data_IF_382891364714
#
_entry.id   IF_382891364714
#
_cell.length_a   1.000
_cell.length_b   1.000
_cell.length_c   1.000
_cell.angle_alpha   90.00
_cell.angle_beta   90.00
_cell.angle_gamma   90.00
#
_symmetry.space_group_name_H-M   'P 1'
#
loop_
_entity.id
_entity.type
_entity.pdbx_description
1 polymer ?
#
# COMPACT_ATOMS: atom_id res chain seq x y z
N UNK A 1 -4.47 6.25 -18.29
CA UNK A 1 -6.07 6.19 -19.46
C UNK A 1 -6.29 7.56 -19.67
N UNK A 2 -6.28 7.51 -21.13
CA UNK A 2 -6.80 8.77 -22.05
C UNK A 2 -8.25 9.25 -21.82
N UNK A 3 -8.24 10.01 -21.36
CA UNK A 3 -9.39 10.53 -20.64
C UNK A 3 -11.13 10.57 -22.06
N UNK A 4 -12.00 10.92 -22.03
CA UNK A 4 -12.89 11.11 -23.13
C UNK A 4 -12.87 12.42 -23.88
N UNK A 5 -12.16 13.48 -23.25
CA UNK A 5 -11.86 14.69 -23.61
C UNK A 5 -10.68 14.49 -24.49
N UNK A 6 -9.69 14.13 -23.89
CA UNK A 6 -8.41 13.87 -24.43
C UNK A 6 -8.39 13.02 -26.14
N UNK A 7 -9.02 12.21 -25.64
CA UNK A 7 -9.74 11.53 -27.61
C UNK A 7 -10.25 12.54 -28.18
N UNK A 8 -11.01 13.33 -27.55
CA UNK A 8 -11.87 14.22 -28.48
C UNK A 8 -11.56 15.51 -29.21
N UNK A 9 -10.13 15.75 -28.43
CA UNK A 9 -9.26 16.96 -28.52
C UNK A 9 -7.73 16.24 -29.49
N UNK A 10 -7.47 15.62 -29.18
CA UNK A 10 -6.47 14.94 -29.30
C UNK A 10 -6.27 13.47 -30.84
N UNK A 11 -7.44 12.73 -30.87
CA UNK A 11 -7.97 12.01 -31.56
C UNK A 11 -7.35 10.58 -30.70
N UNK A 12 -7.38 9.31 -31.62
CA UNK A 12 -6.91 7.87 -30.75
C UNK A 12 -5.79 8.47 -30.78
N UNK A 13 -4.65 7.62 -29.93
CA UNK A 13 -3.31 7.57 -29.51
C UNK A 13 -2.82 7.21 -30.63
N UNK A 14 -1.38 7.48 -31.71
CA UNK A 14 -0.85 6.77 -32.75
C UNK A 14 -0.12 5.83 -32.08
N UNK A 15 0.33 5.63 -30.87
CA UNK A 15 0.85 4.48 -29.91
C UNK A 15 0.65 4.53 -28.63
N UNK A 16 0.88 3.49 -27.78
CA UNK A 16 0.35 3.00 -26.58
C UNK A 16 1.32 2.41 -26.04
N UNK A 17 2.26 2.94 -25.02
CA UNK A 17 3.17 1.64 -24.58
C UNK A 17 3.00 1.58 -22.73
N UNK A 18 2.24 0.86 -22.19
CA UNK A 18 1.92 -0.21 -21.15
C UNK A 18 2.90 -0.10 -20.18
N UNK A 19 2.92 0.12 -18.97
CA UNK A 19 3.88 -0.63 -18.06
C UNK A 19 4.36 -1.94 -17.84
N UNK A 20 3.11 -3.00 -18.33
CA UNK A 20 3.79 -4.61 -18.64
C UNK A 20 4.47 -4.45 -20.05
N UNK A 21 4.13 -3.96 -20.76
CA UNK A 21 5.44 -3.78 -22.22
C UNK A 21 6.65 -3.46 -21.66
N UNK A 22 6.62 -1.79 -20.74
CA UNK A 22 7.56 -1.70 -20.03
C UNK A 22 8.93 -2.81 -19.44
N UNK A 23 8.14 -3.36 -18.58
CA UNK A 23 8.82 -4.64 -17.81
C UNK A 23 9.37 -5.66 -18.88
N UNK A 24 8.38 -6.08 -19.16
CA UNK A 24 8.60 -6.94 -20.47
C UNK A 24 10.47 -6.54 -21.32
N UNK A 25 10.32 -5.33 -21.76
CA UNK A 25 11.51 -4.94 -22.81
C UNK A 25 12.50 -4.36 -21.85
N UNK A 26 12.32 -4.84 -20.51
CA UNK A 26 13.13 -4.44 -19.29
C UNK A 26 13.71 -3.16 -19.18
N UNK A 27 12.89 -2.14 -19.50
CA UNK A 27 12.88 -0.81 -19.46
C UNK A 27 12.38 -0.59 -18.14
N UNK A 28 11.31 -1.10 -17.24
CA UNK A 28 11.02 -0.96 -15.71
C UNK A 28 11.19 -2.23 -15.15
N UNK A 29 11.35 -1.69 -13.85
CA UNK A 29 11.80 -3.34 -12.74
C UNK A 29 10.14 -3.58 -12.80
N UNK A 30 10.53 -5.08 -12.67
CA UNK A 30 9.61 -6.08 -12.53
C UNK A 30 8.49 -5.89 -11.22
N UNK A 31 7.47 -6.01 -11.20
CA UNK A 31 5.85 -5.12 -10.12
C UNK A 31 5.71 -6.61 -9.81
N UNK A 32 5.49 -6.68 -8.05
CA UNK A 32 4.57 -7.71 -7.05
C UNK A 32 3.85 -6.92 -6.51
N UNK A 33 2.84 -7.31 -6.51
CA UNK A 33 1.33 -6.59 -5.82
C UNK A 33 0.98 -7.59 -4.46
N UNK A 34 0.70 -7.13 -3.16
CA UNK A 34 0.36 -7.42 -2.27
C UNK A 34 -0.87 -6.79 -1.83
N UNK A 35 -2.00 -7.53 -1.90
CA UNK A 35 -3.36 -6.40 -1.35
C UNK A 35 -3.51 -7.64 -0.16
N UNK A 36 -4.27 -6.52 1.03
CA UNK A 36 -4.48 -6.70 2.41
C UNK A 36 -5.32 -6.64 2.45
N UNK A 37 -6.62 -7.57 3.05
CA UNK A 37 -7.77 -7.10 4.01
C UNK A 37 -6.83 -6.89 5.37
N UNK A 38 -7.97 -6.07 6.28
CA UNK A 38 -7.90 -5.66 7.37
C UNK A 38 -9.16 -5.50 8.47
N UNK A 39 -9.02 -6.91 9.28
CA UNK A 39 -10.79 -6.84 10.07
C UNK A 39 -10.44 -6.64 11.58
N UNK A 40 -10.98 -6.04 12.17
CA UNK A 40 -11.22 -5.47 13.68
C UNK A 40 -12.11 -6.85 14.19
N UNK A 41 -11.51 -6.99 15.40
CA UNK A 41 -12.52 -8.06 16.65
C UNK A 41 -11.67 -7.36 17.93
N UNK A 42 -12.72 -7.66 18.97
CA UNK A 42 -12.34 -7.46 20.10
C UNK A 42 -12.41 -8.60 21.04
N UNK A 43 -12.93 -9.52 20.47
CA UNK A 43 -13.01 -10.64 21.38
C UNK A 43 -12.96 -11.81 20.39
N UNK A 44 -11.84 -12.82 21.05
CA UNK A 44 -10.93 -13.90 20.17
C UNK A 44 -12.35 -14.72 19.78
N UNK A 45 -13.46 -14.52 20.01
CA UNK A 45 -14.57 -16.02 19.82
C UNK A 45 -15.87 -15.39 18.91
N UNK A 46 -15.83 -13.82 18.96
CA UNK A 46 -16.47 -13.32 17.97
C UNK A 46 -16.26 -12.78 16.93
N UNK A 47 -17.40 -13.17 15.75
CA UNK A 47 -17.58 -12.79 14.45
C UNK A 47 -17.14 -11.77 14.18
N UNK A 48 -15.82 -11.65 12.87
CA UNK A 48 -15.49 -10.77 12.37
C UNK A 48 -15.78 -9.48 12.18
N UNK A 49 -15.64 -8.27 12.34
CA UNK A 49 -16.79 -7.25 11.87
C UNK A 49 -15.86 -6.79 11.59
N UNK A 50 -16.27 -5.42 10.41
CA UNK A 50 -16.43 -4.39 9.56
C UNK A 50 -15.62 -3.16 10.83
N UNK A 51 -14.59 -2.58 10.18
CA UNK A 51 -14.13 -1.24 11.61
C UNK A 51 -15.04 -0.19 11.67
N UNK A 52 -16.15 -0.58 10.62
CA UNK A 52 -17.33 0.31 11.38
C UNK A 52 -18.27 0.35 12.34
N UNK A 53 -18.45 -1.33 11.97
CA UNK A 53 -19.44 -2.02 13.47
C UNK A 53 -18.90 -1.66 14.53
N UNK A 54 -17.15 -2.01 14.28
CA UNK A 54 -16.72 -1.92 15.89
C UNK A 54 -16.16 -0.76 16.54
N UNK A 55 -16.32 0.48 15.49
CA UNK A 55 -16.36 1.75 16.27
C UNK A 55 -17.79 2.24 16.26
N UNK A 56 -18.67 1.82 15.99
CA UNK A 56 -20.27 2.01 16.31
C UNK A 56 -19.83 1.11 17.93
N UNK A 57 -19.91 -0.21 18.01
CA UNK A 57 -19.88 -0.15 19.53
C UNK A 57 -19.56 -0.18 20.27
N UNK A 58 -18.43 1.18 19.99
CA UNK A 58 -17.44 1.58 21.26
C UNK A 58 -17.57 2.81 20.98
N UNK A 59 -18.35 3.44 20.33
CA UNK A 59 -18.87 5.07 20.35
C UNK A 59 -17.25 6.14 19.83
N UNK A 60 -16.35 5.61 18.81
CA UNK A 60 -15.35 6.04 18.45
C UNK A 60 -15.63 7.23 17.50
N UNK A 61 -15.03 8.14 17.07
CA UNK A 61 -14.91 9.19 16.11
C UNK A 61 -14.47 8.37 15.25
N UNK A 62 -15.31 7.93 14.02
CA UNK A 62 -14.60 7.94 12.26
C UNK A 62 -14.27 9.19 11.76
N UNK A 63 -13.30 9.11 11.07
CA UNK A 63 -12.82 10.56 10.33
C UNK A 63 -12.74 9.82 8.73
N UNK A 64 -13.17 10.52 7.48
CA UNK A 64 -13.21 10.63 6.42
C UNK A 64 -11.77 10.61 5.74
N UNK A 65 -11.15 9.82 5.53
CA UNK A 65 -9.94 9.41 4.84
C UNK A 65 -9.66 10.59 4.10
N UNK A 66 -10.52 11.06 3.49
CA UNK A 66 -10.55 11.83 1.88
C UNK A 66 -10.84 13.40 2.83
N UNK A 67 -11.28 13.63 3.54
CA UNK A 67 -11.80 15.26 3.83
C UNK A 67 -10.90 15.50 5.18
N UNK A 68 -10.88 14.06 5.66
CA UNK A 68 -10.04 14.35 7.03
C UNK A 68 -11.47 15.25 8.36
N UNK A 69 -12.74 15.19 7.92
CA UNK A 69 -13.80 15.27 8.52
C UNK A 69 -14.09 14.36 9.79
N UNK A 70 -14.74 14.64 11.04
CA UNK A 70 -15.14 13.72 11.70
C UNK A 70 -16.91 13.63 11.03
N UNK A 71 -17.16 12.19 11.20
CA UNK A 71 -18.30 11.73 10.18
C UNK A 71 -18.89 10.87 11.89
N UNK A 72 -20.11 11.14 12.02
CA UNK A 72 -21.23 10.09 12.84
C UNK A 72 -21.32 8.57 12.21
N UNK A 73 -21.09 7.40 12.67
CA UNK A 73 -21.53 6.20 12.41
C UNK A 73 -22.79 6.40 11.34
N UNK A 74 -23.96 6.57 11.69
CA UNK A 74 -25.18 6.96 10.64
C UNK A 74 -24.57 7.87 9.68
N UNK A 75 -23.60 8.68 9.38
CA UNK A 75 -23.92 9.08 8.28
C UNK A 75 -23.08 8.30 7.44
N UNK A 76 -21.90 7.53 8.02
CA UNK A 76 -21.26 6.75 7.22
C UNK A 76 -21.69 5.46 6.81
N UNK A 77 -22.63 5.36 7.44
CA UNK A 77 -23.26 4.09 7.13
C UNK A 77 -24.30 4.20 5.44
N UNK A 78 -24.68 5.51 5.47
CA UNK A 78 -25.87 6.04 4.72
C UNK A 78 -24.51 6.56 2.93
N UNK A 79 -23.55 6.93 3.60
CA UNK A 79 -22.66 7.51 2.42
C UNK A 79 -21.67 6.37 1.69
N UNK A 80 -21.58 5.68 2.47
CA UNK A 80 -20.09 4.36 1.76
C UNK A 80 -21.73 2.80 1.90
N UNK A 81 -21.37 1.73 0.72
CA UNK A 81 -21.29 0.35 1.21
C UNK A 81 -19.92 -0.11 1.64
N UNK A 82 -20.37 -1.07 2.69
CA UNK A 82 -19.60 -1.85 3.10
C UNK A 82 -18.03 -1.86 2.89
N UNK A 83 -18.12 -2.65 1.68
CA UNK A 83 -16.61 -2.73 0.80
C UNK A 83 -15.92 -1.55 0.92
N UNK A 84 -16.54 -0.60 0.54
CA UNK A 84 -15.30 0.76 0.02
C UNK A 84 -15.55 1.71 1.32
N UNK A 85 -16.49 1.80 2.44
CA UNK A 85 -15.77 1.97 3.94
C UNK A 85 -14.64 1.74 4.40
N UNK A 86 -14.13 0.40 5.03
CA UNK A 86 -12.71 0.42 5.55
C UNK A 86 -11.61 1.33 4.66
N UNK A 87 -11.73 1.14 3.38
CA UNK A 87 -11.10 1.70 2.87
C UNK A 87 -10.93 3.98 2.87
N UNK A 88 -11.91 3.95 3.81
CA UNK A 88 -11.65 5.99 3.53
C UNK A 88 -11.68 6.25 5.00
N UNK A 89 -12.07 5.45 5.79
CA UNK A 89 -12.16 5.04 7.05
C UNK A 89 -10.55 5.39 7.71
N UNK A 90 -10.30 6.48 8.84
CA UNK A 90 -9.41 5.99 9.38
C UNK A 90 -9.34 6.14 11.15
N UNK A 91 -9.36 4.61 11.35
CA UNK A 91 -9.41 4.04 12.59
C UNK A 91 -8.14 4.10 13.18
N UNK A 92 -7.73 4.80 14.54
CA UNK A 92 -6.12 4.73 14.71
C UNK A 92 -5.35 3.33 15.03
N UNK A 93 -6.56 2.36 15.57
CA UNK A 93 -5.77 1.30 15.44
C UNK A 93 -5.53 0.54 14.43
N UNK A 94 -5.97 1.08 13.36
CA UNK A 94 -6.13 0.65 11.70
C UNK A 94 -5.02 0.45 11.60
N UNK A 95 -4.28 1.91 11.39
CA UNK A 95 -3.14 2.36 11.12
C UNK A 95 -2.29 1.59 11.82
N UNK A 96 -2.20 1.39 12.88
CA UNK A 96 -1.32 1.01 13.46
C UNK A 96 -0.74 -0.39 13.49
N UNK A 97 -2.01 -1.32 13.09
CA UNK A 97 -2.42 -2.50 12.54
C UNK A 97 -1.37 -2.86 10.95
N UNK A 98 -1.62 -1.63 10.21
CA UNK A 98 -1.00 -1.41 9.24
C UNK A 98 0.55 -1.33 8.95
N UNK A 99 1.15 -0.50 9.66
CA UNK A 99 2.29 0.19 9.93
C UNK A 99 2.85 -1.35 10.58
N UNK A 100 2.47 -2.24 11.28
CA UNK A 100 2.60 -3.51 11.86
C UNK A 100 3.04 -4.95 11.20
N UNK A 101 1.99 -4.59 10.43
CA UNK A 101 1.69 -6.02 9.48
C UNK A 101 2.88 -5.55 7.64
N UNK A 102 2.82 -4.22 7.74
CA UNK A 102 3.88 -3.65 6.55
C UNK A 102 5.22 -3.76 7.35
N UNK A 103 5.41 -3.60 8.31
CA UNK A 103 7.00 -3.62 9.16
C UNK A 103 7.14 -5.44 9.13
N UNK A 104 6.55 -6.28 9.03
CA UNK A 104 6.79 -7.49 9.35
C UNK A 104 7.25 -8.10 8.16
N UNK A 105 6.61 -7.28 6.65
CA UNK A 105 6.68 -7.51 5.64
C UNK A 105 7.89 -7.43 5.23
N UNK A 106 8.50 -6.50 5.56
CA UNK A 106 9.71 -5.48 5.43
C UNK A 106 10.64 -6.30 5.83
N UNK A 107 10.42 -6.75 7.29
CA UNK A 107 11.73 -7.83 8.25
C UNK A 107 11.29 -8.94 6.92
N UNK A 108 10.28 -9.53 6.90
CA UNK A 108 10.79 -10.95 6.26
C UNK A 108 11.17 -11.39 4.75
N UNK A 109 11.63 -9.55 3.74
CA UNK A 109 11.45 -9.83 2.69
C UNK A 109 12.82 -9.16 2.19
N UNK A 110 13.60 -9.18 3.71
CA UNK A 110 15.17 -8.60 3.24
C UNK A 110 15.40 -7.94 4.23
N UNK A 111 14.85 -7.63 5.29
CA UNK A 111 14.84 -6.74 6.35
C UNK A 111 14.09 -5.27 5.90
N UNK A 112 14.09 -4.38 7.38
CA UNK A 112 13.09 -3.33 7.82
C UNK A 112 14.12 -2.05 6.64
N UNK A 113 15.13 -2.05 6.78
CA UNK A 113 16.06 -1.09 6.06
C UNK A 113 15.87 -0.91 4.61
N UNK A 114 14.50 -1.00 3.87
CA UNK A 114 13.63 -0.83 2.84
C UNK A 114 13.43 0.73 2.09
N UNK A 115 14.63 0.78 1.19
CA UNK A 115 13.58 2.14 0.67
C UNK A 115 11.94 2.04 0.19
N UNK A 116 11.71 2.42 0.95
CA UNK A 116 9.96 2.60 1.02
C UNK A 116 9.18 4.12 0.68
N UNK A 117 7.92 4.08 0.21
CA UNK A 117 6.98 5.48 -0.19
C UNK A 117 5.99 4.80 0.46
N UNK A 118 4.96 5.49 1.39
CA UNK A 118 3.60 5.64 2.38
C UNK A 118 3.39 6.61 2.03
N UNK A 119 2.12 6.07 0.71
CA UNK A 119 1.06 7.33 0.84
C UNK A 119 0.19 7.63 1.69
N UNK A 120 -0.08 8.61 2.15
CA UNK A 120 -1.34 8.64 3.24
C UNK A 120 -2.37 9.58 2.70
N UNK A 121 -3.46 10.05 3.70
CA UNK A 121 -4.59 10.55 3.43
C UNK A 121 -4.44 11.92 3.52
N UNK A 122 -3.45 12.60 4.79
CA UNK A 122 -3.18 13.82 4.99
C UNK A 122 -1.88 14.04 5.81
N UNK A 123 -1.68 15.08 6.19
CA UNK A 123 -0.47 15.66 6.73
C UNK A 123 -0.29 14.92 8.31
N UNK A 124 -1.41 15.19 9.02
CA UNK A 124 -1.29 14.43 10.33
C UNK A 124 -1.26 12.78 10.23
N UNK A 125 -1.79 11.90 9.39
CA UNK A 125 -1.51 10.87 9.11
C UNK A 125 -0.37 10.38 8.44
N UNK A 126 0.40 11.43 7.68
CA UNK A 126 1.76 10.77 7.59
C UNK A 126 3.13 10.69 8.72
N UNK A 127 2.23 12.17 9.67
CA UNK A 127 3.52 12.05 10.86
C UNK A 127 2.86 10.90 11.29
N UNK A 128 1.55 10.45 12.05
CA UNK A 128 1.17 9.20 12.74
C UNK A 128 1.89 7.79 12.27
N UNK A 129 1.88 7.63 11.12
CA UNK A 129 2.39 6.66 10.11
C UNK A 129 4.17 6.79 10.58
N UNK A 130 4.87 7.73 10.33
CA UNK A 130 6.48 7.85 10.35
C UNK A 130 6.67 7.83 11.95
N UNK A 131 5.35 7.98 12.70
CA UNK A 131 5.97 7.93 14.18
C UNK A 131 6.32 6.34 14.37
N UNK A 132 5.09 5.46 14.28
CA UNK A 132 4.08 4.35 14.77
C UNK A 132 5.88 3.58 13.91
N UNK A 133 6.35 3.57 12.56
CA UNK A 133 7.70 3.15 11.85
C UNK A 133 8.45 3.05 12.44
N UNK A 134 8.60 4.48 13.06
CA UNK A 134 9.87 4.30 13.68
C UNK A 134 9.99 3.80 15.39
N UNK A 135 8.63 3.46 15.96
CA UNK A 135 8.34 3.06 16.91
C UNK A 135 8.96 1.40 16.74
N UNK A 136 8.29 1.05 15.54
CA UNK A 136 8.12 -0.67 15.49
C UNK A 136 10.00 -0.75 14.95
N UNK A 137 10.53 0.08 14.53
CA UNK A 137 12.13 -0.36 14.13
C UNK A 137 12.85 0.24 15.58
N UNK A 138 12.73 0.93 15.94
CA UNK A 138 13.49 1.04 17.42
C UNK A 138 13.39 -0.38 18.29
N UNK A 139 12.09 -0.91 18.65
CA UNK A 139 11.58 -2.16 19.13
C UNK A 139 12.78 -3.14 18.67
N UNK A 140 12.71 -3.33 16.93
CA UNK A 140 12.98 -4.39 16.47
C UNK A 140 14.46 -4.12 16.59
N UNK A 141 15.63 -2.97 16.64
CA UNK A 141 16.39 -2.88 16.76
C UNK A 141 17.07 -3.35 18.05
N UNK A 142 16.37 -2.81 19.58
CA UNK A 142 16.20 -3.53 20.81
C UNK A 142 16.57 -5.28 20.62
N UNK A 143 15.45 -5.82 20.16
CA UNK A 143 15.34 -7.26 20.30
C UNK A 143 16.31 -7.58 19.34
N UNK A 144 16.73 -7.54 18.43
CA UNK A 144 17.91 -7.99 17.74
C UNK A 144 19.22 -7.58 17.54
N UNK A 145 19.58 -6.39 19.24
CA UNK A 145 20.79 -6.29 19.63
C UNK A 145 21.60 -5.24 17.97
N UNK A 146 20.72 -4.43 17.68
CA UNK A 146 21.02 -3.76 16.53
C UNK A 146 21.19 -2.67 16.61
N UNK A 147 22.27 -1.09 16.26
CA UNK A 147 22.16 -0.35 16.54
C UNK A 147 21.16 0.74 16.03
N UNK A 148 20.09 1.49 16.40
CA UNK A 148 19.35 2.34 16.22
C UNK A 148 19.59 3.71 15.40
N UNK A 149 19.21 3.25 14.40
CA UNK A 149 19.42 4.65 13.55
C UNK A 149 18.45 5.61 13.54
N UNK A 150 18.78 6.71 14.00
CA UNK A 150 17.47 7.76 13.49
C UNK A 150 17.19 7.98 12.44
N UNK A 151 15.82 8.50 12.60
CA UNK A 151 15.33 9.03 11.35
C UNK A 151 15.11 7.98 9.99
N UNK A 152 14.67 6.61 10.96
CA UNK A 152 14.38 5.39 10.14
C UNK A 152 13.44 6.23 9.14
N UNK A 153 11.72 6.71 9.26
CA UNK A 153 11.01 6.77 8.81
C UNK A 153 10.66 8.54 9.24
N UNK A 154 10.39 9.29 7.82
CA UNK A 154 10.45 10.47 8.17
C UNK A 154 9.26 11.33 7.21
N UNK A 155 8.39 12.16 7.95
CA UNK A 155 7.09 12.60 6.85
C UNK A 155 7.98 13.43 5.44
N UNK A 156 7.53 13.28 4.63
CA UNK A 156 7.73 14.06 3.29
C UNK A 156 6.12 15.05 2.47
N UNK A 157 6.06 15.94 2.99
CA UNK A 157 5.00 16.09 2.01
C UNK A 157 5.19 18.17 2.47
N UNK A 158 4.05 18.29 1.59
CA UNK A 158 4.21 19.70 1.05
C UNK A 158 4.30 21.23 2.45
N UNK A 159 4.31 20.53 3.93
CA UNK A 159 4.51 21.36 5.13
C UNK A 159 5.98 21.06 5.63
N UNK A 160 6.77 20.28 4.91
CA UNK A 160 8.26 19.83 5.59
C UNK A 160 8.63 18.39 4.90
N UNK A 161 9.80 18.53 5.27
CA UNK A 161 10.54 17.14 5.02
C UNK A 161 11.08 17.01 3.51
N UNK A 162 11.19 17.95 3.07
CA UNK A 162 11.66 18.33 1.44
C UNK A 162 13.14 18.01 1.07
N UNK A 163 14.26 18.42 2.18
CA UNK A 163 15.06 18.46 2.70
C UNK A 163 15.97 16.56 2.64
N UNK A 164 15.04 15.92 3.02
CA UNK A 164 15.58 14.43 3.38
C UNK A 164 15.62 13.91 2.13
N UNK A 165 14.96 14.25 1.20
CA UNK A 165 14.62 13.70 -0.59
C UNK A 165 16.19 12.88 -0.65
N UNK A 166 17.43 14.04 -0.76
CA UNK A 166 18.42 13.50 -1.33
C UNK A 166 18.69 12.44 -0.05
N UNK A 167 18.76 12.07 1.17
CA UNK A 167 19.02 10.83 1.92
C UNK A 167 18.10 10.10 1.42
N UNK A 168 16.92 9.98 1.20
CA UNK A 168 15.65 8.98 0.47
C UNK A 168 16.79 8.43 -0.94
N UNK A 169 17.48 8.97 -1.47
CA UNK A 169 17.75 8.64 -2.91
C UNK A 169 19.39 8.10 -2.39
N UNK A 170 20.15 8.28 -1.93
CA UNK A 170 21.83 8.13 -1.67
C UNK A 170 21.90 7.48 -0.44
N UNK A 171 21.33 7.94 0.80
CA UNK A 171 21.54 7.30 1.96
C UNK A 171 21.46 5.59 2.25
N UNK A 172 22.31 4.68 2.22
CA UNK A 172 21.88 3.25 2.86
C UNK A 172 22.26 3.66 4.23
N UNK A 173 21.87 4.16 5.05
CA UNK A 173 22.11 4.26 6.88
C UNK A 173 21.28 4.95 7.31
N UNK A 174 19.63 5.63 6.68
CA UNK A 174 19.10 6.03 7.36
C UNK A 174 18.21 6.60 6.21
N UNK A 175 16.78 7.16 6.93
CA UNK A 175 16.06 7.82 5.64
C UNK A 175 15.45 6.64 5.04
N UNK A 176 15.24 5.46 5.38
CA UNK A 176 14.94 4.43 4.94
C UNK A 176 13.31 4.34 3.97
N UNK A 177 12.04 4.98 5.09
CA UNK A 177 10.67 5.31 4.47
C UNK A 177 10.36 6.64 4.76
N UNK A 178 9.69 7.21 3.73
CA UNK A 178 9.19 8.24 3.41
C UNK A 178 7.09 8.14 3.62
N UNK A 179 6.70 8.99 4.37
CA UNK A 179 5.41 8.89 4.40
C UNK A 179 5.22 10.08 3.59
N UNK A 180 3.68 10.20 3.07
CA UNK A 180 3.88 11.33 1.97
C UNK A 180 2.26 11.75 1.75
N UNK A 181 1.60 12.95 1.58
CA UNK A 181 0.39 12.93 1.19
C UNK A 181 0.43 12.78 -0.40
N UNK A 182 0.46 13.79 -1.30
CA UNK A 182 1.10 13.95 -2.62
C UNK A 182 2.43 14.38 -3.30
N UNK A 183 3.30 15.06 -2.30
CA UNK A 183 4.64 15.61 -2.46
C UNK A 183 5.34 14.68 -3.56
N UNK A 184 5.57 13.46 -3.44
CA UNK A 184 6.06 12.16 -4.40
C UNK A 184 5.31 11.71 -5.30
N UNK A 185 3.94 12.55 -5.44
CA UNK A 185 3.32 12.13 -6.64
C UNK A 185 3.92 12.71 -8.12
N UNK A 186 4.42 13.74 -7.98
CA UNK A 186 4.92 14.54 -9.30
C UNK A 186 6.68 15.20 -9.16
N UNK A 187 7.23 14.95 -10.07
CA UNK A 187 8.46 15.48 -9.95
C UNK A 187 9.82 14.94 -9.33
N UNK A 188 9.41 14.05 -8.27
CA UNK A 188 10.51 13.81 -7.41
C UNK A 188 10.81 12.41 -8.00
N UNK A 189 12.43 12.40 -8.22
CA UNK A 189 13.16 10.41 -9.09
C UNK A 189 13.89 10.27 -7.71
N UNK A 190 12.80 8.99 -7.23
CA UNK A 190 13.75 8.25 -6.10
C UNK A 190 14.36 6.51 -6.55
N UNK A 191 15.00 6.63 -7.49
CA UNK A 191 15.67 4.87 -8.24
C UNK A 191 15.63 4.05 -6.94
N UNK A 192 16.09 3.91 -5.90
CA UNK A 192 15.95 3.13 -5.19
C UNK A 192 14.85 2.44 -4.40
N UNK A 193 13.92 3.14 -4.17
CA UNK A 193 13.09 2.53 -4.09
C UNK A 193 12.09 1.63 -4.29
N UNK A 194 12.27 0.57 -3.78
CA UNK A 194 11.89 -0.80 -4.12
C UNK A 194 10.37 -1.12 -3.36
N UNK A 195 9.40 -0.69 -2.72
CA UNK A 195 8.25 -0.59 -2.02
C UNK A 195 7.47 0.72 -2.50
N UNK A 196 6.12 0.39 -2.35
CA UNK A 196 5.36 1.69 -2.73
C UNK A 196 4.19 0.78 -1.85
N UNK A 197 3.32 1.98 -0.94
CA UNK A 197 2.96 1.49 -0.04
C UNK A 197 1.13 2.52 0.00
N UNK A 198 0.06 1.99 0.03
CA UNK A 198 -1.05 3.01 -0.29
C UNK A 198 -2.23 2.66 1.33
N UNK A 199 -1.45 3.42 2.17
CA UNK A 199 -2.37 3.40 3.33
C UNK A 199 -3.39 4.43 2.81
N UNK A 200 -3.75 5.11 1.62
CA UNK A 200 -5.05 5.88 1.24
C UNK A 200 -5.88 5.08 0.10
N UNK A 201 -6.59 5.66 0.28
CA UNK A 201 -7.66 5.56 -0.75
C UNK A 201 -7.28 6.40 -2.37
N UNK A 202 -7.36 5.54 -3.05
CA UNK A 202 -6.95 6.54 -4.11
C UNK A 202 -8.18 6.50 -5.29
N UNK A 203 -8.34 7.33 -5.92
CA UNK A 203 -9.59 7.49 -6.90
C UNK A 203 -9.24 8.22 -7.76
N UNK A 204 -8.43 8.57 -8.51
CA UNK A 204 -7.84 8.78 -9.49
C UNK A 204 -6.99 7.57 -10.14
N UNK A 205 -6.78 7.35 -11.54
CA UNK A 205 -6.04 6.41 -11.91
C UNK A 205 -5.08 6.95 -12.31
N UNK A 206 -4.85 8.52 -12.82
CA UNK A 206 -3.81 9.01 -13.08
C UNK A 206 -2.81 8.99 -11.97
N UNK A 207 -3.42 9.57 -10.86
CA UNK A 207 -3.11 9.46 -9.79
C UNK A 207 -2.21 8.70 -8.98
N UNK A 208 -2.32 7.54 -9.38
CA UNK A 208 -2.44 6.06 -8.78
C UNK A 208 -1.20 5.35 -9.74
N UNK A 209 -1.39 5.67 -11.01
CA UNK A 209 -0.16 5.43 -11.99
C UNK A 209 1.03 6.32 -11.43
N UNK A 210 1.02 7.26 -11.09
CA UNK A 210 1.75 8.21 -11.06
C UNK A 210 3.17 8.00 -9.37
N UNK A 211 1.61 7.33 -8.65
CA UNK A 211 2.25 7.01 -7.34
C UNK A 211 3.17 5.43 -7.56
N UNK A 212 2.39 4.27 -8.44
CA UNK A 212 2.92 3.30 -8.30
C UNK A 212 4.48 3.42 -9.83
N UNK A 213 3.96 4.67 -10.64
CA UNK A 213 5.29 5.03 -11.19
C UNK A 213 6.70 5.33 -10.46
N UNK A 214 6.90 5.91 -9.05
CA UNK A 214 7.83 6.06 -8.27
C UNK A 214 8.62 4.63 -7.87
N UNK A 215 8.20 3.26 -8.05
CA UNK A 215 8.47 2.26 -8.03
C UNK A 215 8.95 1.78 -9.09
N UNK A 216 8.68 2.24 -10.64
CA UNK A 216 9.24 1.00 -11.66
C UNK A 216 10.55 1.36 -12.19
N UNK A 217 11.43 2.22 -11.82
CA UNK A 217 12.46 2.96 -12.08
C UNK A 217 13.61 1.67 -11.63
N UNK A 218 14.51 1.05 -12.75
CA UNK A 218 15.75 0.07 -12.79
C UNK A 218 16.68 0.76 -12.29
N UNK A 219 17.15 0.53 -10.93
CA UNK A 219 18.43 1.12 -10.34
C UNK A 219 19.53 0.19 -10.08
N UNK A 220 20.50 0.23 -10.95
CA UNK A 220 21.48 -0.88 -10.89
C UNK A 220 22.83 -0.63 -9.78
N UNK A 221 22.80 0.39 -9.45
CA UNK A 221 23.82 0.46 -7.71
C UNK A 221 23.08 -0.30 -6.67
N UNK A 222 21.92 -0.30 -6.75
CA UNK A 222 21.27 -1.37 -5.99
C UNK A 222 20.83 -2.51 -5.87
N UNK A 223 21.00 -3.44 -7.21
CA UNK A 223 20.57 -3.96 -7.89
C UNK A 223 19.20 -4.26 -8.15
N UNK A 224 18.58 -3.14 -8.12
CA UNK A 224 17.28 -3.28 -8.08
C UNK A 224 16.41 -3.60 -9.43
N UNK A 225 16.21 -4.42 -9.31
CA UNK A 225 15.40 -5.27 -10.54
C UNK A 225 13.56 -5.08 -10.63
N UNK A 226 13.60 -5.53 -9.10
CA UNK A 226 11.80 -5.40 -9.26
C UNK A 226 11.39 -4.22 -7.65
N UNK A 227 9.98 -4.00 -7.97
CA UNK A 227 9.65 -3.41 -6.88
C UNK A 227 8.12 -4.29 -6.47
N UNK A 228 8.09 -3.90 -4.84
CA UNK A 228 6.78 -4.61 -4.61
C UNK A 228 5.68 -3.37 -4.03
N UNK A 229 4.52 -3.11 -4.25
CA UNK A 229 3.49 -2.56 -4.37
C UNK A 229 2.61 -3.12 -2.90
N UNK A 230 2.26 -2.52 -1.70
CA UNK A 230 1.62 -3.19 -0.70
C UNK A 230 0.03 -2.56 -0.33
N UNK A 231 -0.89 -2.76 -1.07
CA UNK A 231 -2.14 -1.97 -0.77
C UNK A 231 -2.99 -2.61 0.54
N UNK A 232 -3.45 -1.85 1.34
CA UNK A 232 -4.23 -1.78 2.10
C UNK A 232 -5.61 -1.28 2.19
N UNK A 233 -5.86 -0.66 0.62
CA UNK A 233 -6.79 0.06 0.65
C UNK A 233 -7.53 0.17 -0.29
N UNK A 234 -7.28 -1.32 -1.12
CA UNK A 234 -7.74 -1.41 -2.61
C UNK A 234 -7.43 -0.66 -3.94
N UNK A 235 -6.58 0.00 -3.84
CA UNK A 235 -6.25 1.16 -4.47
C UNK A 235 -5.57 0.42 -5.69
N UNK A 236 -5.29 -0.57 -6.49
CA UNK A 236 -4.86 -1.69 -6.72
C UNK A 236 -5.84 -1.90 -8.13
N UNK A 237 -7.23 -1.91 -7.39
CA UNK A 237 -8.22 -2.05 -8.24
C UNK A 237 -7.95 -0.93 -9.94
N UNK A 238 -7.84 0.19 -9.41
CA UNK A 238 -7.64 1.18 -10.44
C UNK A 238 -6.67 0.30 -11.79
N UNK A 239 -5.54 -0.73 -11.84
CA UNK A 239 -5.58 -1.04 -12.95
C UNK A 239 -6.41 -1.62 -14.47
N UNK A 240 -7.70 -1.79 -13.71
CA UNK A 240 -8.76 -2.24 -14.74
C UNK A 240 -9.57 -3.24 -14.13
N UNK A 241 -10.71 -3.34 -14.44
CA UNK A 241 -11.78 -4.42 -14.19
C UNK A 241 -11.17 -5.78 -14.16
N UNK A 242 -10.28 -6.36 -14.35
CA UNK A 242 -9.51 -7.59 -14.67
C UNK A 242 -8.74 -7.81 -13.51
N UNK A 243 -8.63 -6.83 -12.78
CA UNK A 243 -7.82 -6.87 -11.18
C UNK A 243 -8.98 -6.97 -10.06
N UNK A 244 -9.80 -8.16 -10.18
CA UNK A 244 -10.57 -8.75 -9.56
C UNK A 244 -9.95 -9.90 -8.55
N UNK A 245 -9.59 -9.71 -7.45
CA UNK A 245 -9.19 -10.60 -7.14
C UNK A 245 -10.44 -12.16 -7.19
N UNK A 246 -9.53 -13.06 -8.19
CA UNK A 246 -11.00 -14.24 -8.38
C UNK A 246 -10.62 -14.56 -6.65
N UNK A 247 -11.71 -14.37 -5.93
CA UNK A 247 -11.77 -15.43 -4.59
C UNK A 247 -11.98 -16.74 -4.91
N UNK A 248 -11.24 -17.90 -5.19
CA UNK A 248 -11.13 -19.25 -5.30
C UNK A 248 -12.64 -19.48 -4.98
N UNK A 249 -13.16 -20.36 -5.61
CA UNK A 249 -14.38 -21.15 -4.96
C UNK A 249 -14.46 -22.01 -3.89
N UNK A 250 -14.47 -21.88 -2.59
CA UNK A 250 -14.62 -22.58 -1.62
C UNK A 250 -14.90 -24.12 -2.14
N UNK A 251 -14.81 -25.02 -2.34
CA UNK A 251 -14.80 -26.56 -2.84
C UNK A 251 -13.83 -27.10 -3.54
N UNK A 252 -14.29 -28.26 -3.07
CA UNK A 252 -13.27 -29.61 -3.33
C UNK A 252 -11.48 -30.09 -3.55
N UNK A 253 -11.34 -30.85 -2.22
CA UNK A 253 -10.55 -31.71 -2.45
C UNK A 253 -9.25 -31.82 -3.17
N UNK A 254 -8.82 -30.66 -3.58
CA UNK A 254 -6.72 -30.58 -3.62
C UNK A 254 -6.14 -29.96 -2.67
N UNK A 255 -4.69 -30.68 -2.53
CA UNK A 255 -3.70 -30.32 -1.36
C UNK A 255 -4.03 -28.66 -1.47
N UNK A 256 -4.49 -28.45 -0.49
CA UNK A 256 -4.63 -26.97 0.13
C UNK A 256 -3.52 -25.83 -0.48
N UNK A 257 -3.57 -25.30 -1.28
CA UNK A 257 -2.22 -23.80 -1.39
C UNK A 257 -2.46 -23.29 0.29
N UNK A 258 -0.91 -23.10 0.28
CA UNK A 258 -0.78 -22.45 1.81
C UNK A 258 -1.81 -20.95 1.91
N UNK A 259 -2.27 -21.05 3.11
CA UNK A 259 -3.27 -20.41 3.70
C UNK A 259 -2.97 -18.64 3.41
N UNK A 260 -3.37 -17.93 3.21
CA UNK A 260 -3.06 -16.59 3.00
C UNK A 260 -2.28 -16.10 4.31
N UNK A 261 -1.25 -15.63 4.17
CA UNK A 261 -0.12 -15.06 5.66
C UNK A 261 -1.10 -14.40 6.31
N UNK A 262 -2.24 -14.87 7.32
CA UNK A 262 -2.78 -14.14 8.51
C UNK A 262 -1.71 -13.96 9.66
N UNK A 263 -2.46 -12.44 9.57
CA UNK A 263 -1.27 -11.55 10.97
C UNK A 263 -2.11 -11.30 12.13
N UNK A 264 -1.71 -11.91 13.09
CA UNK A 264 -2.64 -11.47 14.45
C UNK A 264 -2.34 -10.01 14.63
N UNK A 265 -2.22 -8.91 14.69
CA UNK A 265 -2.11 -8.05 15.40
C UNK A 265 -2.94 -7.60 17.08
N UNK A 266 -1.88 -7.05 17.64
CA UNK A 266 -2.57 -6.89 18.80
C UNK A 266 -1.94 -4.92 19.29
N UNK A 267 -3.64 -4.33 18.99
CA UNK A 267 -3.39 -3.31 19.14
C UNK A 267 -4.69 -2.42 20.06
N UNK A 268 -4.24 -1.79 21.55
CA UNK A 268 -4.56 -0.74 22.35
C UNK A 268 -5.74 -2.17 22.69
N UNK A 269 -5.65 -3.05 22.82
CA UNK A 269 -6.65 -4.42 24.01
C UNK A 269 -7.34 -5.03 22.61
N UNK A 270 -7.21 -4.74 21.41
CA UNK A 270 -8.06 -4.71 19.85
C UNK A 270 -7.38 -6.52 19.27
N UNK A 271 -7.85 -7.21 18.89
CA UNK A 271 -6.93 -8.06 17.79
C UNK A 271 -7.50 -7.35 16.41
N UNK A 272 -6.72 -7.01 15.80
CA UNK A 272 -6.34 -7.10 14.33
C UNK A 272 -5.99 -8.32 13.34
N UNK A 273 -7.20 -8.69 12.55
CA UNK A 273 -6.35 -9.52 11.42
C UNK A 273 -6.45 -8.84 10.43
N UNK A 274 -5.06 -9.32 9.74
CA UNK A 274 -4.53 -8.47 8.36
C UNK A 274 -4.13 -10.25 7.72
N UNK A 275 -4.80 -10.22 6.41
CA UNK A 275 -4.99 -11.14 5.50
C UNK A 275 -4.32 -10.82 4.19
N UNK A 276 -3.83 -11.39 3.79
CA UNK A 276 -2.80 -11.48 2.70
C UNK A 276 -4.24 -11.93 1.67
N UNK A 277 -4.97 -11.07 1.32
CA UNK A 277 -6.12 -11.06 -0.07
C UNK A 277 -5.45 -11.80 -1.53
N UNK A 278 -4.09 -11.42 -1.63
CA UNK A 278 -3.69 -12.44 -2.96
C UNK A 278 -2.44 -12.01 -3.22
N UNK A 279 -1.18 -12.66 -3.85
CA UNK A 279 -0.20 -11.95 -4.25
C UNK A 279 0.05 -12.13 -6.15
N UNK A 280 0.72 -10.98 -6.87
CA UNK A 280 0.29 -10.76 -7.85
C UNK A 280 1.79 -10.40 -8.24
N UNK A 281 2.12 -10.65 -9.46
CA UNK A 281 3.10 -9.96 -10.63
C UNK A 281 2.00 -9.62 -11.77
N UNK A 282 3.06 -8.67 -12.17
CA UNK A 282 2.39 -7.78 -13.61
C UNK A 282 2.67 -8.35 -14.37
N UNK A 283 2.49 -8.49 -15.69
CA UNK A 283 3.05 -8.86 -16.91
C UNK A 283 1.88 -8.71 -18.15
N UNK A 284 2.66 -8.84 -19.36
CA UNK A 284 1.80 -8.74 -20.82
C UNK A 284 0.87 -9.79 -20.78
N UNK A 285 -0.56 -9.35 -21.16
CA UNK A 285 -1.21 -10.64 -22.12
C UNK A 285 -0.94 -10.22 -23.47
N UNK A 286 -1.32 -11.13 -24.74
CA UNK A 286 -1.30 -11.23 -26.14
C UNK A 286 -1.26 -9.87 -27.05
N UNK A 287 -2.52 -8.67 -26.63
CA UNK A 287 -2.65 -7.39 -27.04
C UNK A 287 -1.65 -6.70 -26.09
N UNK A 288 -1.06 -6.77 -25.43
CA UNK A 288 0.11 -5.84 -25.02
C UNK A 288 -0.49 -4.98 -23.65
N UNK A 289 -1.33 -5.83 -22.76
CA UNK A 289 -2.00 -5.14 -22.21
C UNK A 289 -1.79 -5.51 -20.57
N UNK A 290 -1.71 -4.58 -19.57
CA UNK A 290 -0.45 -5.05 -18.59
C UNK A 290 -1.70 -5.64 -17.86
N UNK A 291 -1.67 -6.94 -17.16
CA UNK A 291 -2.38 -7.93 -16.65
C UNK A 291 -1.87 -8.60 -15.16
N UNK A 292 -2.60 -8.68 -13.89
CA UNK A 292 -1.98 -9.11 -13.48
C UNK A 292 -2.51 -10.77 -13.40
N UNK A 293 -0.94 -11.82 -12.95
CA UNK A 293 -1.12 -13.00 -12.66
C UNK A 293 -0.65 -13.20 -11.71
N UNK A 294 -1.20 -14.98 -10.92
CA UNK A 294 -0.70 -15.44 -10.07
C UNK A 294 0.70 -15.38 -10.12
N UNK A 295 1.29 -15.53 -8.86
CA UNK A 295 2.97 -16.15 -9.05
C UNK A 295 2.83 -17.64 -9.32
N UNK A 296 1.91 -18.53 -9.55
CA UNK A 296 1.77 -19.78 -9.91
C UNK A 296 1.68 -19.84 -11.24
N UNK A 297 0.86 -18.80 -12.02
CA UNK A 297 0.94 -19.08 -13.39
C UNK A 297 1.82 -17.92 -14.01
N UNK A 298 2.81 -17.37 -13.23
CA UNK A 298 3.66 -16.66 -13.91
C UNK A 298 5.18 -17.53 -14.08
N UNK A 299 5.36 -18.88 -13.24
CA UNK A 299 6.04 -20.00 -13.19
C UNK A 299 5.91 -20.90 -14.86
#
# INVERSE_FOLDING_TARGET
KITADNLEYFGEPVYEYSIGQGIEDGYLAAMEIITNDIFLNRQPDAEWITGIEQAALEGKELTDAITGEVISVEEAKERYEASSFESRLMIPERVNAMCQSLFNYLVASGGPEQKTIIFCTRDRHADDVAIEMNNLYATWCRDNGRELVQDYAFKCTAAGGKDYLSELKGSTRHHFIATTVDLLTTGVDVPPVVNIVFFRYVRSPIAFYQMVGRGTRIHAPSNKLMFTVYDYTNATRLFGTDFIVIKRPEGEGGEHPPRPEEQLIQVEGFDVRVTNAGTYIMTTNELGEAIPVTVEEYK
#
